data_IF_424783328663
#
_entry.id   IF_424783328663
#
_cell.length_a   1.000
_cell.length_b   1.000
_cell.length_c   1.000
_cell.angle_alpha   90.00
_cell.angle_beta   90.00
_cell.angle_gamma   90.00
#
_symmetry.space_group_name_H-M   'P 1'
#
loop_
_entity.id
_entity.type
_entity.pdbx_description
1 polymer ?
#
# COMPACT_ATOMS: atom_id res chain seq x y z
N UNK A 1 -8.30 -0.95 7.02
CA UNK A 1 -8.78 -0.78 5.07
C UNK A 1 -8.51 -1.22 4.67
N UNK A 2 -8.97 -1.25 3.28
CA UNK A 2 -9.17 -2.58 2.21
C UNK A 2 -9.78 -2.25 1.52
N UNK A 3 -9.82 -2.94 -0.13
CA UNK A 3 -10.12 -2.11 -1.13
C UNK A 3 -11.45 -2.60 -1.70
N UNK A 4 -12.55 -2.80 -1.01
CA UNK A 4 -13.88 -3.53 -1.51
C UNK A 4 -14.00 -4.38 -2.50
N UNK A 5 -12.13 -5.19 -2.46
CA UNK A 5 -12.57 -6.52 -3.41
C UNK A 5 -13.48 -7.50 -2.85
N UNK A 6 -14.55 -8.57 -3.55
CA UNK A 6 -15.37 -9.22 -3.61
C UNK A 6 -15.18 -10.21 -2.04
N UNK A 7 -13.92 -10.79 -2.04
CA UNK A 7 -13.47 -11.84 -0.99
C UNK A 7 -13.50 -10.67 0.04
N UNK A 8 -12.88 -9.79 0.35
CA UNK A 8 -13.17 -8.81 1.51
C UNK A 8 -14.58 -8.20 1.77
N UNK A 9 -16.08 -8.81 1.25
CA UNK A 9 -16.77 -8.36 1.43
C UNK A 9 -18.03 -9.27 1.56
N UNK A 10 -17.76 -10.66 1.74
CA UNK A 10 -17.93 -11.99 2.16
C UNK A 10 -18.46 -11.92 3.88
N UNK A 11 -19.48 -12.73 3.95
CA UNK A 11 -19.92 -12.40 5.63
C UNK A 11 -18.69 -13.57 6.44
N UNK A 12 -18.01 -14.49 5.86
CA UNK A 12 -16.64 -14.53 6.91
C UNK A 12 -15.93 -13.86 7.62
N UNK A 13 -15.58 -13.14 6.34
CA UNK A 13 -14.39 -11.80 6.57
C UNK A 13 -15.57 -10.63 7.69
N UNK A 14 -16.86 -10.23 7.61
CA UNK A 14 -17.20 -9.50 8.37
C UNK A 14 -17.51 -9.89 9.93
N UNK A 15 -17.84 -11.38 9.64
CA UNK A 15 -18.00 -11.81 10.99
C UNK A 15 -16.55 -12.02 11.64
N UNK A 16 -15.33 -12.18 10.91
CA UNK A 16 -14.14 -12.03 11.91
C UNK A 16 -13.99 -10.61 12.13
N UNK A 17 -13.95 -9.54 11.32
CA UNK A 17 -13.59 -8.30 11.86
C UNK A 17 -14.67 -8.06 13.14
N UNK A 18 -15.82 -8.28 13.02
CA UNK A 18 -16.34 -7.91 14.09
C UNK A 18 -16.24 -8.76 15.69
N UNK A 19 -15.43 -10.07 15.28
CA UNK A 19 -15.01 -10.34 16.24
C UNK A 19 -14.09 -9.53 16.99
N UNK A 20 -12.72 -9.38 15.97
CA UNK A 20 -11.63 -8.70 16.45
C UNK A 20 -11.66 -7.10 16.90
N UNK A 21 -13.16 -6.95 16.62
CA UNK A 21 -13.46 -5.44 17.16
C UNK A 21 -12.90 -4.70 16.00
N UNK A 22 -12.73 -5.25 14.75
CA UNK A 22 -11.93 -4.02 13.84
C UNK A 22 -12.75 -2.98 13.21
N UNK A 23 -13.34 -1.92 13.16
CA UNK A 23 -13.84 -1.10 12.30
C UNK A 23 -13.18 -0.66 10.91
N UNK A 24 -14.52 -1.27 9.92
CA UNK A 24 -13.66 -0.68 8.72
C UNK A 24 -13.89 0.45 8.11
N UNK A 25 -12.72 0.58 7.70
CA UNK A 25 -13.25 2.33 7.05
C UNK A 25 -13.69 1.94 5.86
N UNK A 26 -14.88 3.09 5.36
CA UNK A 26 -15.39 3.16 3.85
C UNK A 26 -14.51 3.71 2.93
N UNK A 27 -14.71 2.92 1.57
CA UNK A 27 -13.32 2.90 0.54
C UNK A 27 -14.57 3.39 -0.66
N UNK A 28 -13.50 4.48 -1.44
CA UNK A 28 -14.14 4.69 -2.28
C UNK A 28 -13.84 3.60 -3.32
N UNK A 29 -14.59 3.27 -4.58
CA UNK A 29 -14.38 2.27 -5.43
C UNK A 29 -13.05 3.20 -6.25
N UNK A 30 -12.07 1.87 -7.16
CA UNK A 30 -10.98 2.42 -8.16
C UNK A 30 -10.57 3.26 -7.50
N UNK A 31 -9.92 3.68 -6.12
CA UNK A 31 -9.27 4.56 -5.84
C UNK A 31 -7.47 4.27 -5.03
N UNK A 32 -6.83 3.34 -6.17
CA UNK A 32 -5.56 2.84 -5.44
C UNK A 32 -4.20 3.84 -5.34
N UNK A 33 -5.03 5.39 -5.60
CA UNK A 33 -3.83 6.36 -5.49
C UNK A 33 -4.36 7.13 -4.43
N UNK A 34 -5.61 7.25 -3.40
CA UNK A 34 -5.86 7.01 -2.12
C UNK A 34 -4.84 5.92 -1.24
N UNK A 35 -4.27 4.76 -1.47
CA UNK A 35 -3.92 3.59 -0.92
C UNK A 35 -2.65 3.72 -0.87
N UNK A 36 -2.34 3.68 0.30
CA UNK A 36 -0.85 4.08 1.27
C UNK A 36 -0.05 2.87 0.59
N UNK A 37 -0.22 1.58 0.81
CA UNK A 37 0.31 0.64 0.58
C UNK A 37 0.55 0.27 -0.87
N UNK A 38 0.25 0.76 -2.31
CA UNK A 38 0.85 0.86 -3.27
C UNK A 38 2.01 2.08 -3.53
N UNK A 39 2.32 2.86 -2.89
CA UNK A 39 4.01 3.46 -2.81
C UNK A 39 4.54 2.66 -2.14
N UNK A 40 4.70 1.96 -0.93
CA UNK A 40 5.51 0.77 -0.20
C UNK A 40 5.52 -0.40 -1.08
N UNK A 41 4.55 -0.63 -1.49
CA UNK A 41 4.75 -2.21 -3.00
C UNK A 41 5.59 -1.69 -3.91
N UNK A 42 5.45 -0.30 -4.49
CA UNK A 42 6.42 -0.01 -5.44
C UNK A 42 7.53 -0.02 -5.64
N UNK A 43 7.88 0.95 -4.30
CA UNK A 43 9.43 1.23 -3.65
C UNK A 43 10.30 -0.46 -3.17
N UNK A 44 9.12 -1.33 -2.99
CA UNK A 44 9.88 -2.78 -2.43
C UNK A 44 10.16 -3.41 -3.86
N UNK A 45 9.09 -3.49 -4.92
CA UNK A 45 9.24 -3.80 -6.08
C UNK A 45 10.86 -3.47 -6.84
N UNK A 46 10.88 -1.96 -6.48
CA UNK A 46 12.15 -1.75 -7.35
C UNK A 46 13.37 -1.79 -6.45
N UNK A 47 13.34 -1.95 -5.17
CA UNK A 47 14.52 -2.58 -4.44
C UNK A 47 14.51 -3.89 -4.88
N UNK A 48 13.26 -4.73 -5.04
CA UNK A 48 13.61 -6.13 -5.82
C UNK A 48 14.56 -6.35 -7.33
N UNK A 49 13.77 -5.37 -7.88
CA UNK A 49 14.23 -5.41 -9.52
C UNK A 49 15.84 -4.92 -9.25
N UNK A 50 16.04 -4.17 -8.62
CA UNK A 50 17.56 -3.43 -8.32
C UNK A 50 18.93 -4.10 -7.84
N UNK A 51 18.24 -5.73 -7.70
CA UNK A 51 19.93 -6.21 -6.96
C UNK A 51 20.51 -7.34 -8.45
N UNK A 52 21.44 -7.00 -7.62
CA UNK A 52 22.52 -7.74 -8.78
C UNK A 52 22.11 -8.86 -9.27
N UNK A 53 21.15 -9.87 -8.42
CA UNK A 53 20.66 -11.43 -8.53
C UNK A 53 19.12 -11.37 -8.18
N UNK A 54 18.47 -11.08 -9.41
CA UNK A 54 17.04 -10.58 -10.06
C UNK A 54 16.46 -12.34 -9.10
N UNK A 55 15.55 -12.07 -8.62
CA UNK A 55 14.89 -13.52 -8.14
C UNK A 55 14.44 -14.48 -9.33
N UNK A 56 14.70 -15.68 -9.55
CA UNK A 56 14.30 -16.45 -10.57
C UNK A 56 12.89 -17.59 -10.14
N UNK A 57 12.72 -17.63 -9.51
CA UNK A 57 11.53 -18.56 -8.56
C UNK A 57 11.12 -18.12 -7.43
N UNK A 58 9.96 -18.69 -7.14
CA UNK A 58 8.73 -18.17 -6.33
C UNK A 58 9.59 -18.12 -4.74
N UNK A 59 10.28 -18.92 -4.55
CA UNK A 59 11.33 -19.25 -3.37
C UNK A 59 12.24 -17.83 -3.17
N UNK A 60 13.43 -17.49 -4.17
CA UNK A 60 14.12 -16.41 -4.37
C UNK A 60 13.48 -15.36 -4.16
N UNK A 61 11.96 -15.67 -4.62
CA UNK A 61 11.11 -13.83 -4.84
C UNK A 61 10.72 -13.92 -3.43
N UNK A 62 10.34 -14.45 -3.02
CA UNK A 62 9.55 -14.31 -1.30
C UNK A 62 10.88 -14.07 -0.38
N UNK A 63 11.59 -14.79 -0.98
CA UNK A 63 13.29 -14.22 0.24
C UNK A 63 13.50 -12.73 0.22
N UNK A 64 13.45 -12.54 -1.13
CA UNK A 64 14.11 -10.91 -2.01
C UNK A 64 13.25 -10.18 -1.24
N UNK A 65 11.74 -10.54 -1.67
CA UNK A 65 10.93 -9.50 -1.23
C UNK A 65 10.90 -9.05 0.73
N UNK A 66 11.14 -10.34 1.16
CA UNK A 66 11.51 -10.10 2.37
C UNK A 66 12.88 -9.21 3.29
N UNK A 67 13.85 -9.45 2.62
CA UNK A 67 14.85 -8.76 2.54
C UNK A 67 15.08 -7.69 2.34
N UNK A 68 14.71 -7.12 1.42
CA UNK A 68 14.24 -5.53 1.03
C UNK A 68 12.78 -4.73 1.99
N UNK A 69 12.31 -5.92 2.49
CA UNK A 69 10.97 -5.55 3.36
C UNK A 69 11.56 -4.83 4.61
N UNK A 70 12.59 -5.98 5.20
CA UNK A 70 13.23 -5.53 6.25
C UNK A 70 14.10 -4.41 6.41
N UNK A 71 14.19 -3.85 5.18
CA UNK A 71 15.73 -2.82 5.07
C UNK A 71 14.81 -1.58 5.44
N UNK A 72 13.60 -1.49 4.95
CA UNK A 72 12.32 -0.45 4.94
C UNK A 72 12.43 0.89 6.53
N UNK A 73 13.08 1.31 6.46
CA UNK A 73 12.99 2.55 7.27
C UNK A 73 11.48 2.83 7.74
N UNK A 74 11.29 2.26 9.35
CA UNK A 74 9.89 2.74 9.97
C UNK A 74 9.31 3.84 9.68
N UNK A 75 10.25 5.27 9.62
CA UNK A 75 10.30 6.44 9.34
C UNK A 75 9.31 6.55 8.20
N UNK A 76 10.01 5.81 6.59
CA UNK A 76 9.36 5.97 5.94
C UNK A 76 7.82 5.30 6.02
N UNK A 77 7.80 4.15 6.42
CA UNK A 77 6.04 3.66 6.21
C UNK A 77 5.71 4.70 7.34
N UNK A 78 5.82 5.68 8.05
CA UNK A 78 4.92 6.25 9.12
C UNK A 78 4.52 7.73 8.00
N UNK A 79 5.64 7.99 7.73
CA UNK A 79 5.65 9.25 6.31
C UNK A 79 4.53 8.57 5.68
N UNK A 80 4.66 7.09 5.24
CA UNK A 80 3.34 7.17 3.92
C UNK A 80 2.03 7.12 4.48
N UNK A 81 1.89 6.60 5.84
CA UNK A 81 0.74 6.40 6.52
C UNK A 81 0.24 7.77 7.28
N UNK A 82 1.03 8.23 7.33
CA UNK A 82 0.63 9.76 7.56
C UNK A 82 0.16 10.91 6.82
N UNK A 83 0.67 10.81 5.20
CA UNK A 83 0.41 11.05 3.90
C UNK A 83 -1.02 11.18 3.81
N UNK A 84 -1.92 10.11 4.40
CA UNK A 84 -2.80 9.66 4.18
C UNK A 84 -4.37 10.88 4.09
N UNK A 85 -4.11 11.89 5.15
CA UNK A 85 -4.69 13.18 5.41
C UNK A 85 -4.59 14.12 4.15
N UNK A 86 -3.61 14.36 3.66
CA UNK A 86 -2.92 15.14 2.58
C UNK A 86 -3.46 14.39 1.02
N UNK A 87 -3.79 12.85 1.02
CA UNK A 87 -4.17 11.99 -0.49
C UNK A 87 -5.68 12.32 -0.04
N UNK A 88 -6.40 12.53 0.95
CA UNK A 88 -7.87 13.04 1.07
C UNK A 88 -8.34 14.41 0.76
N UNK A 89 -7.06 15.39 1.52
CA UNK A 89 -6.95 16.60 0.60
C UNK A 89 -7.03 17.36 -0.06
N UNK A 90 -6.04 16.23 -1.33
CA UNK A 90 -6.41 16.60 -3.18
C UNK A 90 -6.80 15.68 -3.32
N UNK A 91 -7.92 14.52 -2.90
CA UNK A 91 -9.00 14.03 -3.74
C UNK A 91 -10.04 15.07 -3.97
N UNK A 92 -10.13 15.68 -2.89
CA UNK A 92 -11.61 16.24 -2.63
C UNK A 92 -11.10 17.58 -3.40
N UNK A 93 -9.85 18.35 -3.41
CA UNK A 93 -9.67 19.56 -4.23
C UNK A 93 -9.80 19.02 -5.66
N UNK A 94 -9.50 18.01 -6.18
CA UNK A 94 -9.75 17.33 -7.48
C UNK A 94 -11.36 16.59 -7.94
N UNK A 95 -12.10 17.10 -6.72
CA UNK A 95 -13.43 16.75 -6.61
C UNK A 95 -13.83 15.12 -7.22
N UNK A 96 -12.65 14.44 -6.16
CA UNK A 96 -12.56 12.85 -6.65
C UNK A 96 -12.05 12.60 -8.17
N UNK A 97 -10.80 13.20 -8.74
CA UNK A 97 -10.12 13.24 -9.59
C UNK A 97 -9.08 12.74 -8.77
N UNK A 98 -8.18 12.09 -10.07
CA UNK A 98 -7.35 11.27 -9.79
C UNK A 98 -6.06 11.98 -9.28
N UNK A 99 -5.35 11.52 -8.16
CA UNK A 99 -4.56 11.97 -7.83
C UNK A 99 -2.74 11.56 -8.35
N UNK A 100 -2.27 12.51 -8.92
CA UNK A 100 -0.89 11.90 -9.44
C UNK A 100 0.15 11.46 -8.72
N UNK A 101 0.70 10.45 -8.68
CA UNK A 101 1.56 9.67 -8.04
C UNK A 101 2.84 9.97 -7.54
N UNK A 102 3.28 11.18 -8.04
CA UNK A 102 4.41 12.07 -7.83
C UNK A 102 4.04 12.31 -6.74
N UNK A 103 3.09 12.84 -6.29
CA UNK A 103 3.15 13.86 -4.86
C UNK A 103 3.39 12.86 -3.63
N UNK A 104 2.84 11.69 -3.93
CA UNK A 104 3.51 10.37 -2.89
C UNK A 104 4.58 9.42 -3.39
N UNK A 105 4.91 9.83 -4.33
CA UNK A 105 6.33 8.89 -4.55
C UNK A 105 7.37 8.88 -3.01
N UNK A 106 7.51 7.50 -2.96
CA UNK A 106 8.66 7.36 -2.27
C UNK A 106 9.63 7.59 -2.86
N UNK A 107 10.99 8.15 -2.59
CA UNK A 107 12.27 7.97 -2.98
C UNK A 107 13.00 7.05 -3.38
N UNK A 108 13.58 7.06 -3.93
CA UNK A 108 14.79 5.96 -4.97
C UNK A 108 15.80 5.55 -3.75
N UNK A 109 16.61 6.34 -2.86
CA UNK A 109 17.31 6.48 -1.89
C UNK A 109 16.95 6.57 -0.22
N UNK A 110 15.54 5.87 0.19
CA UNK A 110 15.75 5.73 1.16
C UNK A 110 16.15 4.90 1.85
#
# INVERSE_FOLDING_TARGET
MDDNATCHRTLAVQDCLDSEGIQRLVWPARSPDLNPIENVSEALGRQVAGRNYPPTNKNTRIRALTEEWDKLPQQLLDNVVQSMVRRVECCITLHGGHIPYIFFKVPADF
#
